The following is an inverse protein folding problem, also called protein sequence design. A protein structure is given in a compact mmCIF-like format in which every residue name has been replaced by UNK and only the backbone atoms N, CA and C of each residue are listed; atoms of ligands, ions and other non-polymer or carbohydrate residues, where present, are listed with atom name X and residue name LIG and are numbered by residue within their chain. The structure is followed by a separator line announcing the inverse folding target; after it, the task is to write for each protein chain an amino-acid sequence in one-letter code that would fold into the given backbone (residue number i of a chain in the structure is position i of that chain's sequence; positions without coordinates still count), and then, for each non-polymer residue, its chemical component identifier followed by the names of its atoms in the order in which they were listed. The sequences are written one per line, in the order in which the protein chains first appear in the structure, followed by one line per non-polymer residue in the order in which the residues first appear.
data_IF_416244761036
#
_entry.id   IF_416244761036
#
_cell.length_a   1.000
_cell.length_b   1.000
_cell.length_c   1.000
_cell.angle_alpha   90.00
_cell.angle_beta   90.00
_cell.angle_gamma   90.00
#
_symmetry.space_group_name_H-M   'P 1'
#
loop_
_entity.id
_entity.type
_entity.pdbx_description
1 polymer ?
#
# COMPACT_ATOMS: atom_id res chain seq x y z
N UNK A 1 -9.10 -5.48 32.67
CA UNK A 1 -9.07 -4.62 33.97
C UNK A 1 -9.97 -5.21 35.18
N UNK A 2 -9.62 -4.15 36.16
CA UNK A 2 -10.69 -4.66 37.45
C UNK A 2 -11.65 -4.70 37.23
N UNK A 3 -12.50 -6.40 37.63
CA UNK A 3 -13.81 -6.65 37.54
C UNK A 3 -14.54 -6.97 39.14
N UNK A 4 -13.75 -6.56 40.21
CA UNK A 4 -14.10 -6.71 41.69
C UNK A 4 -15.45 -6.25 41.34
N UNK A 5 -15.51 -4.70 41.87
CA UNK A 5 -16.27 -4.00 41.84
C UNK A 5 -18.07 -4.29 40.80
N UNK A 6 -17.41 -4.62 39.72
CA UNK A 6 -18.47 -4.84 38.39
C UNK A 6 -19.33 -6.43 38.56
N UNK A 7 -18.43 -7.53 39.33
CA UNK A 7 -19.10 -8.60 39.27
C UNK A 7 -19.81 -8.52 40.37
N UNK A 8 -19.64 -7.69 42.07
CA UNK A 8 -20.68 -7.38 43.02
C UNK A 8 -22.04 -6.63 42.63
N UNK A 9 -21.71 -5.13 41.59
CA UNK A 9 -22.65 -4.67 41.51
C UNK A 9 -23.78 -5.47 40.40
N UNK A 10 -23.51 -6.68 39.49
CA UNK A 10 -24.17 -7.58 39.08
C UNK A 10 -24.70 -8.68 39.91
N UNK A 11 -24.24 -9.13 40.81
CA UNK A 11 -24.26 -10.04 41.66
C UNK A 11 -25.57 -9.14 42.20
N UNK A 12 -25.57 -8.08 42.78
CA UNK A 12 -26.46 -7.40 43.31
C UNK A 12 -27.83 -7.22 42.47
N UNK A 13 -27.66 -6.56 41.19
CA UNK A 13 -28.87 -6.44 40.51
C UNK A 13 -29.59 -7.94 39.66
N UNK A 14 -28.86 -8.90 40.18
CA UNK A 14 -29.06 -10.71 39.95
C UNK A 14 -30.11 -10.35 40.92
N UNK A 15 -29.73 -10.20 42.16
CA UNK A 15 -30.65 -10.84 43.57
C UNK A 15 -31.95 -9.90 43.28
N UNK A 16 -31.68 -8.20 43.00
CA UNK A 16 -32.92 -7.77 42.86
C UNK A 16 -33.87 -8.13 41.61
N UNK A 17 -33.00 -8.95 40.31
CA UNK A 17 -34.09 -9.54 39.56
C UNK A 17 -34.64 -10.32 39.67
N UNK A 18 -34.68 -11.55 40.44
CA UNK A 18 -34.76 -12.24 41.13
C UNK A 18 -35.82 -12.09 42.27
N UNK A 19 -36.01 -11.53 42.95
CA UNK A 19 -37.18 -11.07 43.79
C UNK A 19 -38.41 -10.66 43.21
N UNK A 20 -37.83 -9.70 42.00
CA UNK A 20 -39.01 -9.07 41.39
C UNK A 20 -39.49 -9.74 40.45
N UNK A 21 -39.09 -11.46 40.08
CA UNK A 21 -39.33 -12.26 39.50
C UNK A 21 -40.77 -13.14 40.18
N UNK A 22 -39.98 -13.06 41.73
CA UNK A 22 -40.69 -14.21 42.33
C UNK A 22 -41.50 -13.18 42.64
N UNK A 23 -42.07 -12.09 42.96
CA UNK A 23 -43.08 -11.26 43.49
C UNK A 23 -44.23 -11.16 42.01
N UNK A 24 -43.66 -11.18 40.79
CA UNK A 24 -44.24 -11.09 39.71
C UNK A 24 -45.12 -12.65 39.92
N UNK A 25 -44.63 -13.21 39.35
CA UNK A 25 -45.04 -15.28 39.34
C UNK A 25 -46.00 -14.98 40.51
N UNK A 26 -45.91 -14.74 41.64
CA UNK A 26 -46.73 -15.04 42.78
C UNK A 26 -48.11 -14.23 42.29
N UNK A 27 -48.28 -12.64 41.91
CA UNK A 27 -49.28 -11.96 41.61
C UNK A 27 -50.03 -12.50 40.30
N UNK A 28 -48.75 -12.85 39.02
CA UNK A 28 -49.76 -13.55 37.94
C UNK A 28 -50.54 -14.19 38.53
N UNK A 29 -50.09 -15.28 39.21
CA UNK A 29 -50.94 -16.65 39.77
C UNK A 29 -52.14 -16.32 40.58
N UNK A 30 -51.86 -15.44 41.44
CA UNK A 30 -53.19 -14.73 42.14
C UNK A 30 -54.19 -13.91 41.62
N UNK A 31 -53.87 -12.76 40.58
CA UNK A 31 -54.73 -12.52 39.52
C UNK A 31 -54.96 -13.68 38.51
N UNK A 32 -54.81 -14.57 38.65
CA UNK A 32 -55.68 -15.96 37.70
C UNK A 32 -56.88 -16.58 37.88
N UNK A 33 -56.23 -16.65 39.31
CA UNK A 33 -57.09 -17.18 40.62
C UNK A 33 -58.38 -16.50 40.80
N UNK A 34 -58.28 -15.00 41.07
CA UNK A 34 -59.14 -13.67 41.60
C UNK A 34 -59.97 -13.93 40.00
N UNK A 35 -58.94 -13.72 39.00
CA UNK A 35 -60.15 -13.79 37.10
C UNK A 35 -60.93 -14.86 37.37
N UNK A 36 -60.62 -16.56 37.21
CA UNK A 36 -61.26 -17.24 37.56
C UNK A 36 -62.44 -17.54 38.60
N UNK A 37 -62.71 -17.08 39.58
CA UNK A 37 -63.63 -16.54 40.72
C UNK A 37 -64.69 -15.86 40.10
N UNK A 38 -64.12 -14.33 39.30
CA UNK A 38 -64.87 -12.99 38.67
C UNK A 38 -65.73 -14.12 37.84
N UNK A 39 -64.95 -14.63 36.71
CA UNK A 39 -65.58 -14.94 35.27
C UNK A 39 -67.16 -15.78 36.20
N UNK A 40 -67.04 -16.38 37.26
CA UNK A 40 -68.04 -17.12 37.85
C UNK A 40 -69.18 -16.81 38.84
N UNK A 41 -68.88 -15.01 38.57
CA UNK A 41 -69.58 -14.28 39.78
C UNK A 41 -69.18 -14.19 41.33
N UNK A 42 -68.15 -15.06 41.45
CA UNK A 42 -67.80 -15.25 43.12
C UNK A 42 -66.81 -14.26 43.71
N UNK A 43 -66.43 -13.19 43.14
CA UNK A 43 -66.01 -12.00 43.27
C UNK A 43 -66.05 -10.86 42.99
N UNK A 44 -65.90 -10.02 43.76
CA UNK A 44 -66.66 -8.13 43.59
C UNK A 44 -65.48 -7.98 41.86
N UNK A 45 -66.20 -6.59 41.27
CA UNK A 45 -65.36 -6.35 40.75
C UNK A 45 -64.24 -5.09 40.87
N UNK A 46 -64.31 -4.73 42.28
CA UNK A 46 -63.33 -4.42 43.11
C UNK A 46 -61.86 -4.64 43.60
N UNK A 47 -62.55 -6.22 43.77
CA UNK A 47 -61.50 -7.23 44.02
C UNK A 47 -60.72 -7.59 42.68
N UNK A 48 -60.93 -8.21 41.95
CA UNK A 48 -60.89 -8.24 40.49
C UNK A 48 -59.85 -6.99 40.00
N UNK A 49 -60.14 -6.11 40.14
CA UNK A 49 -59.51 -4.76 39.91
C UNK A 49 -58.40 -4.63 41.00
N UNK A 50 -58.35 -4.66 42.24
CA UNK A 50 -57.26 -4.88 43.16
C UNK A 50 -55.87 -6.07 42.32
N UNK A 51 -56.60 -7.29 42.21
CA UNK A 51 -55.62 -7.98 41.66
C UNK A 51 -54.43 -7.79 40.30
N UNK A 52 -55.89 -7.43 39.66
CA UNK A 52 -55.31 -6.56 38.05
C UNK A 52 -54.29 -5.51 38.18
N UNK A 53 -54.54 -4.55 39.26
CA UNK A 53 -53.45 -3.44 39.66
C UNK A 53 -52.69 -4.24 40.40
N UNK A 54 -52.10 -5.11 40.89
CA UNK A 54 -50.72 -5.51 41.91
C UNK A 54 -50.15 -6.32 40.85
N UNK A 55 -50.65 -6.98 39.96
CA UNK A 55 -50.44 -7.77 38.76
C UNK A 55 -49.61 -7.10 37.86
N UNK A 56 -50.28 -5.83 37.24
CA UNK A 56 -49.15 -4.89 36.46
C UNK A 56 -48.16 -4.12 37.12
N UNK A 57 -48.59 -3.33 38.12
CA UNK A 57 -47.23 -2.96 38.97
C UNK A 57 -46.07 -3.71 39.08
N UNK A 58 -46.44 -5.42 39.94
CA UNK A 58 -45.23 -6.51 39.71
C UNK A 58 -44.63 -6.88 38.34
N UNK A 59 -45.53 -6.81 37.27
CA UNK A 59 -44.84 -7.26 35.84
C UNK A 59 -43.67 -5.74 34.92
N UNK A 60 -44.91 -4.60 35.74
CA UNK A 60 -43.66 -3.67 35.39
C UNK A 60 -42.22 -3.39 36.51
N UNK A 61 -42.45 -3.51 37.56
CA UNK A 61 -41.61 -3.55 39.12
C UNK A 61 -40.29 -4.69 38.35
N UNK A 62 -40.54 -5.89 37.70
CA UNK A 62 -40.23 -6.99 37.07
C UNK A 62 -39.09 -6.44 36.17
N UNK A 63 -40.20 -5.90 34.81
CA UNK A 63 -39.67 -5.20 33.46
C UNK A 63 -38.18 -4.51 33.87
N UNK A 64 -38.65 -3.64 34.74
CA UNK A 64 -37.68 -2.54 35.44
C UNK A 64 -36.14 -3.04 35.73
N UNK A 65 -36.44 -4.13 36.61
CA UNK A 65 -35.47 -5.13 37.27
C UNK A 65 -34.28 -5.44 36.08
N UNK A 66 -35.45 -6.25 35.35
CA UNK A 66 -34.36 -6.52 33.85
C UNK A 66 -33.41 -5.82 33.42
N UNK A 67 -34.03 -4.27 32.67
CA UNK A 67 -33.68 -3.75 32.22
C UNK A 67 -32.54 -3.04 32.97
N UNK A 68 -32.39 -3.07 34.35
CA UNK A 68 -31.60 -2.59 35.18
C UNK A 68 -30.04 -3.95 35.08
N UNK A 69 -30.41 -4.72 35.17
CA UNK A 69 -29.72 -6.28 35.45
C UNK A 69 -28.70 -6.21 33.49
N UNK A 70 -29.64 -6.08 32.87
CA UNK A 70 -29.23 -5.69 31.51
C UNK A 70 -28.07 -4.46 31.53
N UNK A 71 -27.97 -3.60 31.73
CA UNK A 71 -27.66 -2.44 31.83
C UNK A 71 -26.32 -3.28 32.65
N UNK A 72 -25.96 -3.29 34.15
CA UNK A 72 -25.07 -3.69 34.65
C UNK A 72 -24.18 -4.86 34.39
N UNK A 73 -24.70 -6.07 33.13
CA UNK A 73 -24.33 -6.91 32.52
C UNK A 73 -23.31 -6.45 31.76
N UNK A 74 -23.95 -5.40 30.69
CA UNK A 74 -23.46 -4.80 29.75
C UNK A 74 -22.19 -4.04 30.20
N UNK A 75 -22.24 -3.35 31.35
CA UNK A 75 -20.95 -2.78 31.94
C UNK A 75 -20.34 -3.67 32.50
N UNK A 76 -20.62 -4.67 32.43
CA UNK A 76 -18.99 -5.35 32.87
C UNK A 76 -18.62 -6.32 31.67
N UNK A 77 -19.48 -6.61 30.76
CA UNK A 77 -18.78 -6.91 29.26
C UNK A 77 -17.57 -5.99 29.06
N UNK A 78 -17.98 -4.48 29.13
CA UNK A 78 -16.69 -3.51 28.73
C UNK A 78 -15.62 -3.78 28.96
N UNK A 79 -14.97 -4.38 30.61
CA UNK A 79 -14.13 -4.43 31.45
C UNK A 79 -13.11 -5.91 30.85
N UNK A 80 -13.94 -6.44 29.39
CA UNK A 80 -13.28 -7.38 28.69
C UNK A 80 -13.16 -6.67 27.11
N UNK A 81 -11.97 -6.42 27.05
CA UNK A 81 -12.03 -5.71 25.12
C UNK A 81 -11.42 -6.74 24.50
N UNK A 82 -12.58 -7.19 23.62
CA UNK A 82 -11.68 -8.28 22.88
C UNK A 82 -11.73 -7.33 21.62
N UNK A 83 -11.10 -8.42 20.33
CA UNK A 83 -10.91 -7.59 18.84
C UNK A 83 -11.85 -7.90 18.16
N UNK A 84 -12.96 -6.64 17.76
CA UNK A 84 -13.81 -6.42 16.69
C UNK A 84 -13.64 -7.75 15.56
N UNK A 85 -12.41 -7.67 14.95
CA UNK A 85 -11.71 -8.58 13.72
C UNK A 85 -10.88 -9.54 14.08
N UNK A 86 -10.53 -10.62 13.42
CA UNK A 86 -9.62 -11.83 13.50
C UNK A 86 -8.07 -11.48 12.77
N UNK A 87 -7.28 -11.19 13.11
CA UNK A 87 -6.25 -11.10 12.32
C UNK A 87 -4.60 -11.52 13.58
N UNK A 88 -4.06 -10.53 12.77
CA UNK A 88 -2.44 -10.79 13.60
C UNK A 88 -2.33 -9.67 14.54
N UNK A 89 -1.63 -9.27 15.79
CA UNK A 89 -1.23 -8.21 16.69
C UNK A 89 0.28 -7.46 15.87
N UNK A 90 0.12 -6.50 15.40
CA UNK A 90 1.12 -5.53 14.63
C UNK A 90 1.82 -5.02 15.94
N UNK A 91 0.91 -4.15 16.61
CA UNK A 91 1.34 -3.53 17.96
C UNK A 91 0.51 -3.71 19.23
N UNK A 92 1.77 -3.99 20.32
CA UNK A 92 0.99 -3.61 21.80
C UNK A 92 1.59 -2.39 22.85
N UNK A 93 0.48 -1.13 22.75
CA UNK A 93 0.71 -0.15 23.19
C UNK A 93 1.00 0.27 25.05
N UNK A 94 0.35 -1.04 25.36
CA UNK A 94 0.18 -1.37 27.08
C UNK A 94 0.93 -2.36 27.12
N UNK A 95 1.26 -1.98 28.97
CA UNK A 95 1.84 -2.94 29.93
C UNK A 95 0.69 -3.87 30.94
N UNK A 96 0.99 -4.76 31.18
CA UNK A 96 0.58 -5.49 31.99
C UNK A 96 0.28 -4.99 33.45
N UNK A 97 -0.70 -4.29 33.99
CA UNK A 97 -0.36 -3.75 35.46
C UNK A 97 -0.65 -2.40 35.38
N UNK A 98 -0.98 -1.53 33.64
CA UNK A 98 -0.82 -0.06 33.35
C UNK A 98 -1.93 0.39 33.57
N UNK A 99 -2.37 1.75 34.68
CA UNK A 99 -3.35 2.09 34.10
C UNK A 99 -3.63 2.66 32.98
N UNK A 100 -4.60 2.62 32.26
CA UNK A 100 -5.39 3.34 31.35
C UNK A 100 -6.30 4.23 32.05
N UNK A 101 -6.12 5.08 32.06
CA UNK A 101 -7.31 6.71 32.08
C UNK A 101 -7.72 6.87 30.60
N UNK A 102 -9.02 6.49 30.62
CA UNK A 102 -9.96 7.19 29.25
C UNK A 102 -10.45 8.46 29.56
N UNK A 103 -9.57 9.50 29.62
CA UNK A 103 -9.62 11.49 29.77
C UNK A 103 -10.40 11.43 28.39
N UNK A 104 -10.04 12.61 27.62
CA UNK A 104 -10.73 13.55 26.50
C UNK A 104 -9.96 12.34 25.08
N UNK A 105 -8.72 11.99 25.45
CA UNK A 105 -8.64 11.15 24.04
C UNK A 105 -8.60 9.75 24.62
N UNK A 106 -9.29 8.62 23.71
CA UNK A 106 -8.71 7.07 23.66
C UNK A 106 -7.72 6.85 23.45
N UNK A 107 -7.15 5.98 23.97
CA UNK A 107 -5.26 5.02 24.04
C UNK A 107 -5.84 4.10 22.93
N UNK A 108 -4.70 3.92 22.26
CA UNK A 108 -4.51 3.01 21.39
C UNK A 108 -3.50 1.67 22.36
N UNK A 109 -4.89 0.83 22.13
CA UNK A 109 -3.96 -0.44 23.32
C UNK A 109 -3.42 -1.57 22.15
N UNK A 110 -3.92 -1.67 21.18
CA UNK A 110 -3.83 -2.53 20.65
C UNK A 110 -3.69 -2.47 18.99
N UNK A 111 -2.71 -2.52 18.34
CA UNK A 111 -2.98 -2.69 16.30
C UNK A 111 -2.79 -3.79 15.37
N UNK A 112 -4.16 -4.48 15.40
CA UNK A 112 -4.61 -5.40 14.37
C UNK A 112 -4.61 -5.26 13.45
N UNK A 113 -4.07 -6.12 12.11
CA UNK A 113 -3.93 -6.00 11.01
C UNK A 113 -4.95 -7.55 10.61
N UNK A 114 -6.31 -7.17 9.81
CA UNK A 114 -6.38 -8.53 9.55
C UNK A 114 -5.78 -9.46 8.43
N UNK A 115 -4.76 -8.76 7.90
CA UNK A 115 -4.02 -9.42 6.85
C UNK A 115 -2.61 -9.18 6.23
N UNK A 116 -1.64 -10.07 6.73
CA UNK A 116 -0.71 -9.30 6.25
C UNK A 116 -0.21 -9.80 4.47
N UNK A 117 -1.13 -10.28 3.95
CA UNK A 117 -0.98 -10.68 2.85
C UNK A 117 -1.18 -9.74 1.74
N UNK A 118 -2.49 -9.38 1.89
CA UNK A 118 -2.67 -7.53 1.36
C UNK A 118 -1.82 -6.39 1.71
N UNK A 119 -1.29 -5.69 1.57
CA UNK A 119 -0.28 -4.67 2.28
C UNK A 119 -0.70 -3.58 1.06
N UNK A 120 -1.03 -2.45 1.42
CA UNK A 120 -0.78 -1.06 0.88
C UNK A 120 0.30 0.28 0.90
N UNK A 121 0.89 0.41 0.19
CA UNK A 121 1.68 1.62 0.16
C UNK A 121 0.79 3.13 0.19
N UNK A 122 1.10 3.83 1.02
CA UNK A 122 0.85 4.96 0.76
C UNK A 122 2.24 6.00 0.26
N UNK A 123 1.83 6.34 -0.79
CA UNK A 123 2.72 7.67 -1.87
C UNK A 123 2.84 8.54 -1.46
N UNK A 124 3.46 9.67 -0.88
CA UNK A 124 3.08 11.16 -1.12
C UNK A 124 3.23 11.41 -2.08
N UNK A 125 2.96 12.26 -3.09
CA UNK A 125 2.93 13.03 -4.32
C UNK A 125 2.53 14.18 -4.28
N UNK A 126 3.68 14.99 -5.33
CA UNK A 126 4.02 16.41 -5.45
C UNK A 126 2.77 16.85 -6.12
N UNK A 127 2.52 18.25 -5.94
CA UNK A 127 1.18 18.90 -6.38
C UNK A 127 1.42 18.85 -8.07
N UNK A 128 2.64 19.04 -8.42
CA UNK A 128 3.27 19.12 -9.71
C UNK A 128 3.00 17.58 -10.27
N UNK A 129 3.22 16.69 -9.63
CA UNK A 129 3.14 15.50 -10.46
C UNK A 129 1.62 14.82 -10.14
N UNK A 130 0.97 14.89 -9.41
CA UNK A 130 -0.02 14.43 -9.53
C UNK A 130 -1.46 14.60 -10.32
N UNK A 131 -1.08 15.50 -11.60
CA UNK A 131 -2.08 15.68 -12.48
C UNK A 131 -1.66 14.58 -13.49
N UNK A 132 -0.65 13.69 -13.60
CA UNK A 132 -0.28 12.55 -14.52
C UNK A 132 -0.61 11.08 -13.24
N UNK A 133 -0.60 11.28 -12.49
CA UNK A 133 -1.38 9.94 -11.52
C UNK A 133 -2.66 9.83 -11.92
N UNK A 134 -2.89 8.52 -12.13
CA UNK A 134 -4.55 8.13 -12.09
C UNK A 134 -4.82 6.29 -12.06
N UNK A 135 -6.05 6.08 -11.41
CA UNK A 135 -6.71 4.37 -11.21
C UNK A 135 -6.28 3.82 -11.90
N UNK A 136 -5.29 2.60 -11.73
CA UNK A 136 -4.67 1.48 -12.00
C UNK A 136 -3.36 1.33 -12.99
N UNK A 137 -2.49 2.15 -12.91
CA UNK A 137 -1.24 2.43 -13.42
C UNK A 137 -0.65 1.50 -12.54
N UNK A 138 0.39 0.50 -13.50
CA UNK A 138 1.41 -0.11 -12.91
C UNK A 138 2.62 0.79 -12.43
N UNK A 139 2.77 0.33 -10.78
CA UNK A 139 4.13 0.73 -9.88
C UNK A 139 5.05 -0.08 -9.87
N UNK A 140 5.95 -0.18 -9.32
CA UNK A 140 7.38 -0.17 -8.85
C UNK A 140 7.76 0.45 -7.84
N UNK A 141 8.31 -0.56 -6.44
CA UNK A 141 8.22 0.28 -5.30
C UNK A 141 9.44 -0.55 -5.18
N UNK A 142 10.30 -0.47 -4.21
CA UNK A 142 12.05 -0.99 -3.54
C UNK A 142 11.48 -0.64 -2.18
N UNK A 143 11.74 -1.40 -1.04
CA UNK A 143 11.96 -0.96 0.36
C UNK A 143 13.33 -1.10 1.10
N UNK A 144 13.92 -0.19 1.62
CA UNK A 144 14.52 -0.12 2.64
C UNK A 144 16.00 -1.22 2.97
N UNK A 145 14.85 -1.90 3.56
CA UNK A 145 14.56 -3.49 4.33
C UNK A 145 15.28 -4.17 3.09
N UNK A 146 15.07 -3.78 1.98
CA UNK A 146 15.17 -5.18 0.87
C UNK A 146 15.94 -4.56 -0.16
N UNK A 147 16.44 -3.45 -0.73
CA UNK A 147 16.99 -2.67 -1.63
C UNK A 147 16.96 -3.37 -3.16
N UNK A 148 17.67 -4.58 -3.38
CA UNK A 148 17.67 -5.50 -4.38
C UNK A 148 16.38 -6.32 -4.85
N UNK A 149 15.21 -6.01 -4.20
CA UNK A 149 14.08 -6.70 -4.33
C UNK A 149 13.49 -5.50 -4.59
N UNK A 150 12.53 -6.09 -6.36
CA UNK A 150 11.96 -4.54 -6.75
C UNK A 150 9.90 -6.26 -6.80
N UNK A 151 9.13 -4.65 -5.81
CA UNK A 151 7.95 -5.12 -5.74
C UNK A 151 6.59 -4.75 -6.86
N UNK A 152 5.59 -5.24 -6.78
CA UNK A 152 4.93 -4.78 -8.31
C UNK A 152 3.53 -4.07 -7.53
N UNK A 153 2.91 -3.00 -7.98
CA UNK A 153 1.52 -2.69 -7.22
C UNK A 153 0.84 -2.12 -8.16
N UNK A 154 -0.34 -1.70 -8.27
CA UNK A 154 -0.95 -0.69 -8.92
C UNK A 154 -1.65 0.68 -7.72
N UNK A 155 -1.94 1.31 -8.66
CA UNK A 155 -2.76 2.85 -8.11
C UNK A 155 -4.29 2.28 -7.60
N UNK A 156 -4.49 2.33 -6.80
CA UNK A 156 -5.60 2.01 -6.80
C UNK A 156 -6.72 2.68 -5.81
N UNK A 157 -5.90 4.12 -5.36
CA UNK A 157 -6.82 5.46 -5.70
C UNK A 157 -6.20 6.21 -5.07
N UNK A 158 -6.37 7.25 -5.87
CA UNK A 158 -5.40 9.00 -5.59
C UNK A 158 -6.80 9.05 -4.35
N UNK A 159 -5.98 10.14 -3.19
CA UNK A 159 -7.15 10.53 -2.63
C UNK A 159 -6.81 12.28 -2.76
N UNK A 160 -8.60 12.68 -2.56
CA UNK A 160 -8.32 14.07 -3.19
C UNK A 160 -7.84 15.15 -2.14
N UNK A 161 -7.38 14.50 -1.01
CA UNK A 161 -7.42 15.72 -0.08
C UNK A 161 -5.95 16.00 0.52
N UNK A 162 -5.22 16.90 0.15
CA UNK A 162 -3.94 17.14 0.09
C UNK A 162 -3.76 17.61 1.11
N UNK A 163 -2.46 17.04 1.93
CA UNK A 163 -1.45 17.32 2.74
C UNK A 163 -0.58 18.43 2.91
N UNK A 164 -0.71 19.34 3.96
CA UNK A 164 0.40 20.12 3.56
C UNK A 164 1.58 20.59 4.56
N UNK A 165 2.69 19.46 4.53
CA UNK A 165 3.93 19.51 5.31
C UNK A 165 5.01 20.73 5.31
N UNK A 166 5.59 21.32 5.76
CA UNK A 166 6.54 22.25 5.74
C UNK A 166 6.66 22.94 4.78
N UNK A 167 5.45 23.63 4.17
CA UNK A 167 5.32 24.11 3.29
C UNK A 167 5.19 23.63 1.69
N UNK A 168 5.20 22.13 1.86
CA UNK A 168 5.13 21.37 0.34
C UNK A 168 3.97 20.68 0.84
N UNK A 169 3.35 20.98 -0.76
CA UNK A 169 1.60 20.45 -0.72
C UNK A 169 1.85 18.95 -1.45
N UNK A 170 1.58 17.75 -0.97
CA UNK A 170 1.43 16.39 -1.45
C UNK A 170 0.17 15.58 -1.54
N UNK A 171 -0.11 15.02 -2.32
CA UNK A 171 -1.37 14.15 -2.47
C UNK A 171 -1.11 12.68 -2.13
N UNK A 172 -1.81 12.25 -1.42
CA UNK A 172 -1.71 10.40 -0.81
C UNK A 172 -2.01 9.59 -1.99
N UNK A 173 -1.21 9.01 -2.76
CA UNK A 173 -1.83 7.90 -3.57
C UNK A 173 -1.63 6.90 -3.03
N UNK A 174 -2.76 5.84 -3.11
CA UNK A 174 -3.02 4.28 -2.08
C UNK A 174 -2.16 3.30 -3.56
N UNK A 175 -1.13 2.24 -3.09
CA UNK A 175 -1.14 1.10 -3.93
C UNK A 175 -1.08 0.29 -3.32
N UNK A 176 -1.63 -0.74 -4.11
CA UNK A 176 -1.62 -2.27 -3.72
C UNK A 176 -0.25 -2.87 -3.47
N UNK A 177 0.02 -3.70 -2.72
CA UNK A 177 1.27 -4.05 -2.43
C UNK A 177 0.39 -5.71 -2.14
N UNK A 178 0.36 -6.91 -2.95
CA UNK A 178 0.62 -8.16 -2.43
C UNK A 178 2.00 -9.01 -2.00
N UNK A 179 1.70 -8.77 -0.41
CA UNK A 179 2.81 -9.54 0.12
C UNK A 179 2.94 -11.12 0.34
N UNK A 180 2.78 -12.31 -0.42
CA UNK A 180 2.47 -13.37 -0.48
C UNK A 180 3.97 -14.08 0.55
N UNK A 181 4.78 -13.97 0.33
CA UNK A 181 6.04 -14.37 1.43
C UNK A 181 6.13 -13.68 2.47
N UNK A 182 5.34 -12.59 2.98
CA UNK A 182 5.21 -11.74 4.13
C UNK A 182 6.52 -11.09 4.60
N UNK A 183 7.29 -10.64 3.26
CA UNK A 183 8.48 -9.92 3.76
C UNK A 183 8.06 -8.36 3.84
N UNK A 184 7.17 -7.87 3.32
CA UNK A 184 7.02 -6.54 3.73
C UNK A 184 6.09 -6.38 4.95
N UNK A 185 6.84 -5.58 6.11
CA UNK A 185 6.25 -5.31 7.16
C UNK A 185 5.46 -3.83 7.28
N UNK A 186 4.44 -3.67 8.22
CA UNK A 186 3.76 -2.67 8.47
C UNK A 186 4.85 -1.46 8.96
N UNK A 187 5.09 -0.31 8.67
CA UNK A 187 6.31 1.00 9.09
C UNK A 187 7.44 0.71 8.16
N UNK A 188 7.22 0.01 7.19
CA UNK A 188 8.79 0.24 5.99
C UNK A 188 8.53 1.09 5.08
N UNK A 189 10.06 1.97 4.82
CA UNK A 189 9.48 3.06 3.63
C UNK A 189 9.90 2.45 2.68
N UNK A 190 9.46 2.95 1.54
CA UNK A 190 9.11 1.90 0.01
C UNK A 190 9.47 3.37 -0.82
N UNK A 191 10.35 3.55 -1.65
CA UNK A 191 10.67 4.24 -3.02
C UNK A 191 10.03 3.82 -3.90
N UNK A 192 8.85 4.97 -4.67
CA UNK A 192 7.93 4.50 -5.46
C UNK A 192 8.47 4.98 -6.69
N UNK A 193 8.03 3.99 -7.51
CA UNK A 193 7.89 4.60 -9.19
C UNK A 193 6.54 4.50 -9.60
N UNK A 194 6.05 5.13 -10.13
CA UNK A 194 4.65 5.21 -10.81
C UNK A 194 4.87 5.70 -12.58
N UNK A 195 4.28 4.26 -13.39
CA UNK A 195 4.59 4.52 -14.58
C UNK A 195 3.40 4.91 -15.30
N UNK A 196 3.52 6.53 -15.16
CA UNK A 196 1.99 7.07 -15.93
C UNK A 196 1.83 7.22 -17.52
N UNK A 197 2.67 6.72 -18.41
CA UNK A 197 2.59 5.92 -19.46
C UNK A 197 3.27 4.50 -19.77
N UNK A 198 2.92 3.88 -20.38
CA UNK A 198 2.96 2.55 -20.71
C UNK A 198 2.44 2.57 -21.97
N UNK A 199 3.17 2.41 -23.35
CA UNK A 199 3.42 1.92 -24.78
C UNK A 199 3.98 0.76 -24.90
N UNK A 200 2.81 -0.19 -25.53
CA UNK A 200 3.32 -1.75 -25.68
C UNK A 200 3.91 -1.55 -26.93
N UNK A 201 5.35 -2.16 -27.84
CA UNK A 201 5.24 -2.47 -29.22
C UNK A 201 5.61 -1.66 -29.62
N UNK A 202 6.20 -0.53 -28.97
CA UNK A 202 6.72 0.66 -29.80
C UNK A 202 8.45 0.63 -30.05
N UNK A 203 8.78 0.97 -31.09
CA UNK A 203 10.26 0.74 -31.52
C UNK A 203 11.01 1.85 -31.19
N UNK A 204 11.55 1.57 -29.77
CA UNK A 204 12.73 2.70 -29.58
C UNK A 204 14.30 2.41 -29.68
N UNK A 205 15.10 3.87 -29.96
CA UNK A 205 15.84 3.74 -30.36
C UNK A 205 16.84 4.58 -29.15
N UNK A 206 18.23 4.37 -28.84
CA UNK A 206 18.79 5.28 -27.84
C UNK A 206 18.55 6.45 -28.36
N UNK A 207 18.75 7.59 -27.11
CA UNK A 207 18.30 9.07 -27.60
C UNK A 207 19.57 9.78 -28.03
N UNK A 208 20.72 8.69 -27.68
CA UNK A 208 22.11 8.72 -28.04
C UNK A 208 22.04 9.24 -29.54
N UNK A 209 21.02 8.06 -30.53
CA UNK A 209 21.30 8.17 -31.90
C UNK A 209 20.70 9.43 -32.44
N UNK A 210 19.47 10.00 -31.79
CA UNK A 210 19.02 11.12 -32.63
C UNK A 210 19.60 12.28 -32.35
N UNK A 211 20.68 12.30 -31.76
CA UNK A 211 21.67 13.54 -31.42
C UNK A 211 22.85 13.63 -32.40
N UNK A 212 23.41 11.71 -32.80
CA UNK A 212 24.27 11.87 -33.12
C UNK A 212 24.27 12.57 -35.13
N UNK A 213 25.40 13.17 -34.83
CA UNK A 213 26.07 13.68 -36.12
C UNK A 213 27.11 13.32 -36.30
N UNK A 214 27.35 12.44 -37.63
CA UNK A 214 28.79 11.90 -38.31
C UNK A 214 29.57 13.06 -38.71
N UNK A 215 31.05 13.29 -37.76
CA UNK A 215 31.94 13.60 -38.83
C UNK A 215 32.56 13.00 -39.76
N UNK A 216 32.85 14.05 -41.06
CA UNK A 216 33.38 13.42 -42.68
C UNK A 216 34.53 13.33 -42.28
N UNK A 217 35.29 13.69 -41.71
CA UNK A 217 36.66 13.22 -41.84
C UNK A 217 37.17 12.04 -40.80
N UNK A 218 36.17 11.73 -39.59
CA UNK A 218 36.30 10.49 -39.43
C UNK A 218 36.00 9.24 -39.81
N UNK A 219 34.53 9.33 -40.93
CA UNK A 219 34.46 8.59 -41.67
C UNK A 219 34.96 8.16 -42.65
N UNK A 220 35.71 8.96 -43.13
CA UNK A 220 36.47 8.69 -44.16
C UNK A 220 37.77 7.85 -43.47
N UNK A 221 38.35 8.46 -42.71
CA UNK A 221 39.35 7.21 -41.63
C UNK A 221 39.25 6.03 -41.51
N UNK A 222 37.79 6.04 -41.34
CA UNK A 222 37.15 4.20 -40.55
C UNK A 222 36.60 3.68 -42.07
N UNK A 223 36.73 3.96 -43.22
CA UNK A 223 36.22 3.55 -44.32
C UNK A 223 34.88 3.77 -44.70
N UNK A 224 34.25 4.32 -43.86
CA UNK A 224 32.61 4.16 -43.75
C UNK A 224 31.93 5.59 -44.73
N UNK A 225 31.07 5.06 -45.96
CA UNK A 225 30.25 5.97 -47.21
C UNK A 225 28.83 6.32 -46.30
N UNK A 226 28.78 7.64 -46.62
CA UNK A 226 28.01 8.68 -46.22
C UNK A 226 27.09 8.30 -47.66
N UNK A 227 25.89 8.05 -47.62
CA UNK A 227 24.84 7.88 -49.11
C UNK A 227 23.42 9.15 -48.46
N UNK A 228 23.47 10.72 -48.72
CA UNK A 228 22.55 11.37 -48.77
C UNK A 228 23.06 12.46 -47.80
N UNK A 229 22.21 13.59 -47.97
CA UNK A 229 21.75 14.62 -47.36
C UNK A 229 20.99 14.72 -45.69
N UNK A 230 21.53 14.68 -44.92
CA UNK A 230 20.54 15.31 -43.60
C UNK A 230 19.61 16.01 -43.53
N UNK A 231 18.32 15.37 -43.50
CA UNK A 231 16.89 16.37 -43.40
C UNK A 231 16.71 17.07 -42.39
N UNK A 232 16.25 18.64 -42.22
CA UNK A 232 16.15 19.16 -41.19
C UNK A 232 15.33 18.88 -40.15
N UNK A 233 15.69 19.12 -38.49
CA UNK A 233 14.97 18.53 -37.84
C UNK A 233 13.60 19.70 -37.75
N UNK A 234 12.49 19.10 -37.46
CA UNK A 234 11.19 19.55 -36.98
C UNK A 234 11.40 18.90 -35.74
N UNK A 235 9.86 19.68 -35.22
CA UNK A 235 9.43 19.59 -33.54
C UNK A 235 9.39 18.05 -32.93
N UNK A 236 8.74 17.27 -34.06
CA UNK A 236 8.32 16.01 -33.61
C UNK A 236 9.55 14.93 -34.64
N UNK A 237 10.33 15.28 -35.52
CA UNK A 237 11.34 14.95 -36.47
C UNK A 237 12.89 14.81 -36.13
N UNK A 238 13.39 13.98 -36.42
CA UNK A 238 14.85 13.78 -35.83
C UNK A 238 15.29 12.83 -37.05
N UNK A 239 16.72 13.19 -37.48
CA UNK A 239 17.37 12.23 -38.19
C UNK A 239 17.96 11.28 -37.43
N UNK A 240 17.81 9.79 -37.77
CA UNK A 240 18.52 9.08 -37.27
C UNK A 240 19.25 8.56 -38.64
N UNK A 241 20.98 7.98 -38.15
CA UNK A 241 21.54 7.55 -39.35
C UNK A 241 21.50 5.77 -39.07
N UNK A 242 21.04 5.23 -40.45
CA UNK A 242 21.16 3.79 -40.35
C UNK A 242 21.82 3.10 -40.81
N UNK A 243 22.43 2.58 -40.87
CA UNK A 243 24.25 1.29 -40.86
C UNK A 243 23.45 0.61 -42.07
N UNK A 244 24.14 0.13 -43.01
CA UNK A 244 23.89 -1.03 -44.22
C UNK A 244 25.08 -1.64 -44.39
N UNK A 245 25.75 -2.65 -43.71
CA UNK A 245 27.45 -3.18 -43.84
C UNK A 245 27.97 -1.77 -43.59
N UNK A 246 28.80 -1.17 -44.83
CA UNK A 246 29.73 0.10 -44.62
C UNK A 246 29.37 1.28 -45.10
N UNK A 247 27.93 1.45 -45.34
CA UNK A 247 27.29 2.74 -45.50
C UNK A 247 26.43 2.98 -44.46
N UNK A 248 26.68 4.44 -44.29
CA UNK A 248 25.16 4.91 -43.31
C UNK A 248 24.46 5.66 -43.85
N UNK A 249 23.02 5.94 -43.91
CA UNK A 249 22.33 6.63 -44.57
C UNK A 249 21.39 7.63 -43.55
N UNK A 250 21.33 8.92 -43.96
CA UNK A 250 20.17 9.52 -42.91
C UNK A 250 18.62 8.94 -43.17
N UNK A 251 18.01 8.88 -42.40
CA UNK A 251 16.54 8.41 -41.97
C UNK A 251 15.88 9.60 -40.90
N UNK A 252 14.66 10.29 -41.66
CA UNK A 252 13.95 11.03 -40.99
C UNK A 252 13.06 10.35 -40.77
N UNK A 253 12.79 10.24 -38.91
CA UNK A 253 12.21 9.55 -38.02
C UNK A 253 11.22 10.53 -37.60
N UNK A 254 10.08 10.33 -37.01
CA UNK A 254 8.83 10.97 -36.05
C UNK A 254 9.39 10.21 -35.23
N UNK A 255 9.62 11.28 -33.75
CA UNK A 255 9.66 10.95 -32.28
C UNK A 255 8.48 10.68 -31.67
N UNK A 256 8.27 10.08 -30.96
CA UNK A 256 7.37 9.89 -29.59
C UNK A 256 7.75 10.11 -28.41
N UNK A 257 7.17 9.46 -27.31
CA UNK A 257 7.66 9.74 -25.93
C UNK A 257 9.10 8.98 -25.17
N UNK A 258 9.41 10.07 -24.48
CA UNK A 258 11.60 9.59 -24.34
C UNK A 258 11.51 9.19 -22.79
N UNK A 259 11.85 7.49 -22.40
CA UNK A 259 11.94 7.46 -21.15
C UNK A 259 13.36 6.64 -21.07
N UNK A 260 14.18 7.23 -19.71
CA UNK A 260 15.44 7.45 -19.64
C UNK A 260 16.53 7.49 -21.00
N UNK A 261 17.29 6.47 -21.30
CA UNK A 261 17.80 6.69 -22.44
C UNK A 261 17.15 6.04 -23.81
N UNK A 262 16.10 5.77 -23.84
CA UNK A 262 15.14 5.66 -25.12
C UNK A 262 13.93 6.51 -25.92
N UNK A 263 14.14 6.81 -26.85
CA UNK A 263 13.14 7.32 -27.60
C UNK A 263 12.42 6.82 -28.11
N UNK A 264 11.20 6.21 -27.70
CA UNK A 264 9.70 5.89 -29.08
C UNK A 264 9.97 6.41 -30.28
N UNK A 265 9.80 5.19 -31.23
CA UNK A 265 10.09 6.01 -32.79
C UNK A 265 8.52 5.60 -33.27
N UNK A 266 7.70 6.41 -34.06
CA UNK A 266 6.01 6.26 -34.14
C UNK A 266 5.61 6.07 -35.69
N UNK A 267 7.05 6.58 -36.74
CA UNK A 267 7.15 6.51 -37.79
C UNK A 267 8.62 6.42 -37.89
N UNK A 268 9.06 6.25 -39.44
CA UNK A 268 10.13 6.27 -40.46
C UNK A 268 11.33 5.27 -39.81
N UNK A 269 11.41 4.39 -38.84
CA UNK A 269 12.29 3.22 -38.94
C UNK A 269 11.02 2.12 -38.84
N UNK A 270 12.64 0.73 -39.16
CA UNK A 270 11.85 -0.62 -39.44
C UNK A 270 12.28 -1.36 -37.97
N UNK A 271 11.45 -2.34 -37.60
CA UNK A 271 12.13 -3.17 -36.82
C UNK A 271 13.73 -4.17 -37.93
N UNK A 272 14.89 -4.09 -36.71
CA UNK A 272 15.79 -4.71 -37.33
C UNK A 272 16.66 -3.74 -38.02
N UNK A 273 16.76 -2.55 -38.47
CA UNK A 273 17.58 -1.52 -38.76
C UNK A 273 18.64 -1.26 -37.85
N UNK A 274 20.07 -1.58 -38.65
CA UNK A 274 21.15 -0.85 -37.40
C UNK A 274 21.05 0.53 -37.09
N UNK A 275 21.46 0.91 -36.24
CA UNK A 275 21.07 2.49 -35.97
C UNK A 275 22.38 2.96 -35.45
N UNK A 276 23.07 3.80 -35.73
CA UNK A 276 24.07 4.14 -35.37
C UNK A 276 24.36 4.92 -33.77
N UNK A 277 24.76 4.69 -33.23
CA UNK A 277 24.58 5.63 -32.08
C UNK A 277 25.90 6.26 -31.55
N UNK A 278 27.46 5.95 -32.06
CA UNK A 278 28.50 6.74 -31.89
C UNK A 278 29.41 6.18 -32.80
N UNK A 279 31.04 7.01 -33.36
CA UNK A 279 31.55 6.48 -33.91
C UNK A 279 32.73 6.24 -32.87
N UNK A 280 33.48 5.03 -32.74
CA UNK A 280 34.69 4.72 -32.30
C UNK A 280 35.91 3.87 -33.17
N UNK A 281 37.07 4.98 -33.59
CA UNK A 281 37.87 4.60 -34.05
C UNK A 281 39.06 3.50 -33.00
N UNK A 282 38.90 2.33 -33.51
CA UNK A 282 39.49 1.38 -32.76
C UNK A 282 41.24 1.96 -33.29
N UNK A 283 41.96 2.40 -32.59
CA UNK A 283 42.97 2.76 -33.19
C UNK A 283 44.04 1.51 -33.05
N UNK A 284 44.86 1.15 -34.07
CA UNK A 284 45.09 0.24 -33.90
C UNK A 284 46.20 -0.57 -33.02
N UNK A 285 45.76 -1.35 -32.46
CA UNK A 285 47.26 -1.55 -31.25
C UNK A 285 48.64 -1.70 -32.01
N UNK A 286 48.97 -0.62 -31.85
CA UNK A 286 50.89 -1.01 -32.28
C UNK A 286 51.28 -2.25 -31.22
N UNK A 287 51.46 -2.77 -32.01
CA UNK A 287 52.28 -4.18 -31.18
C UNK A 287 53.73 -3.37 -30.39
N UNK A 288 53.48 -2.97 -29.00
CA UNK A 288 54.41 -2.37 -28.76
C UNK A 288 55.45 -3.50 -28.92
N UNK A 289 56.78 -3.22 -29.91
CA UNK A 289 58.29 -3.66 -29.50
C UNK A 289 58.72 -3.84 -28.26
N UNK A 290 59.17 -4.96 -27.78
CA UNK A 290 60.01 -5.17 -26.36
C UNK A 290 60.95 -4.60 -27.04
N UNK A 291 61.21 -3.03 -26.80
CA UNK A 291 62.44 -2.38 -26.42
C UNK A 291 62.98 -3.02 -25.26
N UNK A 292 64.33 -3.81 -25.29
CA UNK A 292 64.68 -3.91 -24.05
C UNK A 292 65.49 -2.82 -23.34
N UNK A 293 65.38 -2.81 -22.35
CA UNK A 293 65.73 -1.74 -21.73
C UNK A 293 67.39 -2.09 -21.34
N UNK A 294 68.18 -1.29 -21.87
CA UNK A 294 69.78 -1.16 -21.27
C UNK A 294 70.26 -1.83 -20.22
N UNK A 295 69.75 -1.85 -19.47
CA UNK A 295 69.86 -1.83 -17.86
C UNK A 295 69.37 -3.10 -17.40
N UNK A 296 69.06 -4.36 -18.16
CA UNK A 296 68.63 -5.42 -17.81
C UNK A 296 69.78 -6.37 -17.42
N UNK A 297 70.00 -6.82 -16.48
CA UNK A 297 70.76 -7.50 -15.62
C UNK A 297 70.91 -9.40 -16.79
N UNK A 298 72.16 -9.68 -17.19
CA UNK A 298 72.13 -10.61 -17.93
C UNK A 298 72.48 -12.04 -16.99
N UNK A 299 71.98 -13.14 -18.16
CA UNK A 299 72.03 -14.57 -16.91
C UNK A 299 73.29 -14.73 -16.60
N UNK A 300 73.18 -15.22 -14.62
CA UNK A 300 74.24 -15.32 -14.53
C UNK A 300 74.61 -17.23 -14.29
N UNK A 301 75.68 -17.00 -15.22
CA UNK A 301 76.47 -18.83 -16.05
C UNK A 301 76.72 -19.33 -15.05
N UNK A 302 75.83 -20.98 -14.77
CA UNK A 302 76.02 -21.66 -13.89
C UNK A 302 77.68 -22.30 -13.99
N UNK A 303 78.35 -22.29 -12.64
CA UNK A 303 79.63 -22.74 -12.72
C UNK A 303 79.35 -23.89 -11.73
N UNK A 304 79.80 -25.58 -12.16
CA UNK A 304 79.86 -26.49 -11.92
C UNK A 304 81.19 -26.80 -10.95
N UNK A 305 80.61 -26.67 -10.15
CA UNK A 305 81.17 -28.03 -8.83
C UNK A 305 80.60 -28.80 -8.05
#
# INVERSE_FOLDING_TARGET
MDKVNLQAELASSQAQLSAAKTEFEYREKEYDRIKTLHDKELVSDSEYDSAFYQYETAKNTYSQAQASFTKVKRNLSYATITSPIDGVVISRAVEEGQTVAAGFETPTLFTIAKDLADMQVIADVDEADIGQVKEGQSVTFTVDAYPDDVFNGKVQQVRLEATTTSNVVTYEVVITAPNPDLKLKPGLTANVTINTLEEKDVLAVPTKALRFNPDPELLVEIGVTVTGSQAANGDDTRTVWVRKGNEISPKTVTTGHTSGDKTGITGGLSDGEEVVTGLSAEAPRKEEATERSPFAPGPRGDKKK
#
